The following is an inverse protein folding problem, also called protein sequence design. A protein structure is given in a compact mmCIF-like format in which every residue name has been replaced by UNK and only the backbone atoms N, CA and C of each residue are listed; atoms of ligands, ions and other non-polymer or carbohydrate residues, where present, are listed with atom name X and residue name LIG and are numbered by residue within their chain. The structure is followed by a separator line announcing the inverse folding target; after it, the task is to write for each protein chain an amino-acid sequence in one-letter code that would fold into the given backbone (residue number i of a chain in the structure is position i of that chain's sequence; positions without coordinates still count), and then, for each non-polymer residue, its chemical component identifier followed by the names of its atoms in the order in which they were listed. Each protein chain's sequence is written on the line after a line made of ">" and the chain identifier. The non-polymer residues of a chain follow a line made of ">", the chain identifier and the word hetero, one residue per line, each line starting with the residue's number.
data_IF_580036763965
#
_entry.id   IF_580036763965
#
_cell.length_a   1.000
_cell.length_b   1.000
_cell.length_c   1.000
_cell.angle_alpha   90.00
_cell.angle_beta   90.00
_cell.angle_gamma   90.00
#
_symmetry.space_group_name_H-M   'P 1'
#
loop_
_entity.id
_entity.type
_entity.pdbx_description
1 polymer ?
#
# COMPACT_ATOMS: atom_id res chain seq x y z
N UNK A 1 -16.94 22.64 -8.19
CA UNK A 1 -15.76 23.04 -7.82
C UNK A 1 -15.72 23.07 -6.10
N UNK A 2 -16.55 23.22 -4.87
CA UNK A 2 -16.79 23.52 -3.94
C UNK A 2 -16.16 21.78 -3.39
N UNK A 3 -16.38 20.47 -4.14
CA UNK A 3 -16.40 18.93 -3.61
C UNK A 3 -15.17 18.59 -4.35
N UNK A 4 -14.51 19.70 -4.86
CA UNK A 4 -13.02 18.94 -5.50
C UNK A 4 -11.73 19.36 -4.35
N UNK A 5 -12.56 20.15 -3.31
CA UNK A 5 -11.53 20.31 -2.72
C UNK A 5 -11.39 19.74 -1.05
N UNK A 6 -12.62 18.82 -0.72
CA UNK A 6 -12.70 18.51 0.57
C UNK A 6 -12.19 17.38 0.39
N UNK A 7 -11.33 16.82 -0.15
CA UNK A 7 -10.18 15.85 -0.15
C UNK A 7 -8.99 16.38 0.62
N UNK A 8 -8.63 17.80 -0.04
CA UNK A 8 -7.37 18.22 0.45
C UNK A 8 -7.93 18.92 2.09
N UNK A 9 -8.94 18.83 2.57
CA UNK A 9 -9.36 19.39 4.05
C UNK A 9 -8.75 17.91 4.68
N UNK A 10 -8.76 16.47 4.28
CA UNK A 10 -8.30 15.54 5.28
C UNK A 10 -6.65 15.51 5.52
N UNK A 11 -6.49 15.82 6.64
CA UNK A 11 -5.55 15.88 7.73
C UNK A 11 -5.27 15.26 8.48
N UNK A 12 -4.05 14.84 9.36
CA UNK A 12 -3.77 13.87 10.27
C UNK A 12 -4.21 14.37 12.01
N UNK A 13 -4.26 15.95 12.17
CA UNK A 13 -4.60 16.36 12.93
C UNK A 13 -5.97 16.78 13.73
N UNK A 14 -6.94 16.94 12.14
CA UNK A 14 -8.53 16.88 12.23
C UNK A 14 -8.89 15.92 12.51
N UNK A 15 -10.32 15.38 13.41
CA UNK A 15 -10.99 14.68 13.30
C UNK A 15 -11.91 14.37 12.09
N UNK A 16 -11.75 13.65 11.39
CA UNK A 16 -12.79 13.29 10.06
C UNK A 16 -13.84 12.79 10.37
N UNK A 17 -14.91 13.56 10.17
CA UNK A 17 -16.58 13.16 10.37
C UNK A 17 -16.58 12.08 9.56
N UNK A 18 -18.02 11.67 9.86
CA UNK A 18 -17.72 9.61 9.53
C UNK A 18 -18.66 10.31 8.26
N UNK A 19 -19.57 11.04 8.15
CA UNK A 19 -20.49 11.45 7.15
C UNK A 19 -19.23 12.22 5.32
N UNK A 20 -18.19 12.46 5.92
CA UNK A 20 -17.12 12.82 4.98
C UNK A 20 -16.87 11.02 4.30
N UNK A 21 -16.82 10.62 4.85
CA UNK A 21 -16.51 9.24 4.95
C UNK A 21 -17.34 8.05 4.13
N UNK A 22 -18.26 8.33 4.51
CA UNK A 22 -19.47 7.45 3.69
C UNK A 22 -19.94 8.32 2.22
N UNK A 23 -19.57 9.91 2.35
CA UNK A 23 -19.81 11.01 0.91
C UNK A 23 -19.09 9.87 0.17
N UNK A 24 -17.73 9.81 0.37
CA UNK A 24 -16.14 9.20 -0.75
C UNK A 24 -16.87 8.20 -0.85
N UNK A 25 -17.20 6.92 0.25
CA UNK A 25 -17.45 5.93 -0.66
C UNK A 25 -18.87 5.32 -1.09
N UNK A 26 -19.74 6.66 -1.14
CA UNK A 26 -21.06 6.58 -2.15
C UNK A 26 -20.62 7.16 -3.31
N UNK A 27 -20.08 8.24 -3.22
CA UNK A 27 -19.32 8.88 -4.59
C UNK A 27 -18.27 7.51 -5.42
N UNK A 28 -18.01 6.56 -5.40
CA UNK A 28 -16.97 6.24 -5.81
C UNK A 28 -18.02 5.11 -7.26
N UNK A 29 -19.17 5.18 -6.57
CA UNK A 29 -20.46 4.40 -7.26
C UNK A 29 -21.46 5.08 -8.01
N UNK A 30 -21.33 6.51 -8.01
CA UNK A 30 -22.17 7.97 -8.35
C UNK A 30 -21.96 7.56 -9.61
N UNK A 31 -22.93 8.26 -10.44
CA UNK A 31 -23.04 8.19 -12.01
C UNK A 31 -21.89 9.41 -12.77
N UNK A 32 -22.12 10.44 -11.69
CA UNK A 32 -20.91 11.68 -12.54
C UNK A 32 -19.57 10.84 -12.00
N UNK A 33 -18.65 11.10 -13.04
CA UNK A 33 -17.27 10.65 -13.38
C UNK A 33 -16.26 11.32 -12.38
N UNK A 34 -16.84 12.74 -12.25
CA UNK A 34 -15.92 13.43 -11.33
C UNK A 34 -16.05 13.71 -9.67
N UNK A 35 -16.88 13.05 -9.66
CA UNK A 35 -17.18 12.78 -7.70
C UNK A 35 -16.23 11.08 -8.11
N UNK A 36 -16.85 10.21 -8.93
CA UNK A 36 -15.86 9.23 -8.51
C UNK A 36 -14.30 9.34 -8.49
N UNK A 37 -13.80 10.10 -9.87
CA UNK A 37 -12.22 10.65 -9.41
C UNK A 37 -11.48 11.35 -7.93
N UNK A 38 -13.13 12.31 -7.61
CA UNK A 38 -12.76 12.97 -6.25
C UNK A 38 -12.80 12.05 -4.92
N UNK A 39 -13.59 11.03 -5.16
CA UNK A 39 -13.82 10.04 -3.93
C UNK A 39 -12.45 8.93 -3.94
N UNK A 40 -11.85 8.29 -5.11
CA UNK A 40 -10.67 7.83 -5.30
C UNK A 40 -9.31 8.70 -4.47
N UNK A 41 -9.06 9.83 -5.33
CA UNK A 41 -8.20 10.82 -3.97
C UNK A 41 -8.85 10.93 -2.89
N UNK A 42 -10.00 11.25 -1.94
CA UNK A 42 -10.45 11.06 -0.69
C UNK A 42 -10.48 9.88 -0.05
N UNK A 43 -10.40 8.93 -0.75
CA UNK A 43 -10.29 7.45 0.00
C UNK A 43 -8.97 7.15 0.01
N UNK A 44 -8.15 7.12 -0.75
CA UNK A 44 -6.39 7.45 -0.75
C UNK A 44 -5.78 8.22 0.20
N UNK A 45 -6.19 9.59 0.53
CA UNK A 45 -6.09 10.52 1.48
C UNK A 45 -6.22 9.92 2.75
N UNK A 46 -7.49 9.68 2.78
CA UNK A 46 -8.12 8.80 4.48
C UNK A 46 -7.48 7.75 4.70
N UNK A 47 -6.79 6.61 3.59
CA UNK A 47 -6.13 5.45 3.80
C UNK A 47 -4.91 6.11 4.50
N UNK A 48 -4.23 7.21 4.06
CA UNK A 48 -3.10 7.46 4.45
C UNK A 48 -2.89 7.75 5.64
N UNK A 49 -3.89 8.34 6.30
CA UNK A 49 -4.16 9.16 7.38
C UNK A 49 -4.34 7.78 8.32
N UNK A 50 -5.03 6.94 7.92
CA UNK A 50 -5.25 6.16 8.96
C UNK A 50 -4.57 4.81 8.80
N UNK A 51 -3.16 4.94 7.98
CA UNK A 51 -2.18 4.38 8.35
C UNK A 51 -1.54 3.32 9.42
N UNK A 52 -1.55 1.99 9.54
CA UNK A 52 -1.28 1.88 10.77
C UNK A 52 0.20 1.78 11.08
N UNK A 53 0.64 2.28 12.68
CA UNK A 53 2.07 2.40 12.72
C UNK A 53 2.68 1.16 12.32
N UNK A 54 3.90 1.75 11.83
CA UNK A 54 5.11 0.44 11.14
C UNK A 54 5.80 0.77 12.58
N UNK A 55 6.24 -0.35 13.37
CA UNK A 55 7.42 -1.33 13.71
C UNK A 55 9.04 -1.05 12.67
N UNK A 56 9.78 -0.05 13.77
CA UNK A 56 11.07 -0.47 12.76
C UNK A 56 11.95 -1.20 13.73
N UNK A 57 13.25 -1.77 13.50
CA UNK A 57 13.91 -2.20 13.74
C UNK A 57 15.79 -1.64 13.48
N UNK A 58 16.37 -1.33 14.33
CA UNK A 58 17.43 -0.56 14.32
C UNK A 58 18.55 -1.82 14.71
N UNK A 59 19.82 -1.84 13.62
CA UNK A 59 20.32 -2.71 13.54
C UNK A 59 21.91 -2.04 13.09
N UNK A 60 22.74 -2.41 13.78
CA UNK A 60 24.52 -2.54 13.16
C UNK A 60 24.44 -3.49 11.24
N UNK A 61 25.21 -3.19 11.19
CA UNK A 61 25.63 -4.23 10.13
C UNK A 61 26.28 -5.29 10.32
N UNK A 62 27.17 -5.29 11.57
CA UNK A 62 27.91 -6.22 12.44
C UNK A 62 26.75 -7.45 12.85
N UNK A 63 25.51 -6.80 13.69
CA UNK A 63 24.35 -7.44 14.23
C UNK A 63 23.79 -8.04 13.04
N UNK A 64 23.41 -7.67 12.18
CA UNK A 64 23.39 -8.31 10.71
C UNK A 64 23.51 -9.29 10.28
N UNK A 65 24.71 -9.29 9.65
CA UNK A 65 25.85 -9.83 9.25
C UNK A 65 26.48 -10.93 10.51
N UNK A 66 26.13 -10.88 11.65
CA UNK A 66 26.82 -11.86 12.43
C UNK A 66 28.53 -11.49 12.58
N UNK A 67 28.65 -10.68 12.14
CA UNK A 67 30.51 -10.80 11.94
C UNK A 67 30.75 -9.26 12.30
N UNK A 68 32.37 -8.73 12.32
CA UNK A 68 32.86 -7.54 12.64
C UNK A 68 32.93 -7.10 10.53
N UNK A 69 32.40 -5.86 10.74
CA UNK A 69 32.29 -5.33 9.14
C UNK A 69 33.13 -3.57 9.23
N UNK A 70 33.99 -3.59 8.29
CA UNK A 70 34.58 -2.21 8.21
C UNK A 70 33.66 -1.11 7.33
N UNK A 71 32.78 -0.20 7.99
CA UNK A 71 31.75 0.32 7.30
C UNK A 71 32.29 2.01 7.03
N UNK A 72 33.97 1.71 7.64
CA UNK A 72 33.99 3.51 7.52
C UNK A 72 34.71 3.60 6.07
N UNK A 73 35.20 2.18 5.83
CA UNK A 73 35.55 2.21 4.06
C UNK A 73 34.68 2.41 3.08
N UNK A 74 35.18 3.22 2.49
CA UNK A 74 34.45 3.54 1.09
C UNK A 74 34.71 2.80 0.04
N UNK A 75 33.58 2.00 -0.99
CA UNK A 75 34.07 1.67 -2.12
C UNK A 75 32.83 1.04 -2.85
N UNK A 76 32.47 1.57 -4.01
CA UNK A 76 30.91 1.28 -4.60
C UNK A 76 31.27 -0.16 -5.06
N UNK A 77 29.88 -0.35 -5.50
CA UNK A 77 29.67 -1.91 -5.96
C UNK A 77 29.41 -3.26 -5.29
N UNK A 78 29.48 -4.13 -5.88
CA UNK A 78 29.24 -5.41 -5.59
C UNK A 78 30.13 -5.71 -4.33
N UNK A 79 30.42 -6.09 -2.95
CA UNK A 79 31.08 -6.21 -2.54
C UNK A 79 30.46 -7.32 -1.11
N UNK A 80 31.40 -8.24 -0.47
CA UNK A 80 31.32 -9.22 0.46
C UNK A 80 29.96 -8.94 1.46
N UNK A 81 30.21 -7.80 1.97
CA UNK A 81 29.39 -6.82 3.12
C UNK A 81 27.98 -6.62 2.31
N UNK A 82 27.65 -7.04 0.87
CA UNK A 82 26.40 -6.34 0.40
C UNK A 82 25.80 -7.30 -0.43
N UNK A 83 26.28 -8.45 -0.87
CA UNK A 83 26.03 -9.23 -1.49
C UNK A 83 24.47 -10.17 -1.47
N UNK A 84 24.66 -10.30 0.38
CA UNK A 84 23.13 -10.52 0.66
C UNK A 84 22.06 -9.98 0.38
N UNK A 85 21.95 -8.41 -0.01
CA UNK A 85 20.93 -8.13 -0.80
C UNK A 85 20.45 -7.73 -2.15
N UNK A 86 21.40 -8.23 -2.74
CA UNK A 86 21.61 -8.81 -3.84
C UNK A 86 20.73 -9.86 -4.77
N UNK A 87 20.55 -9.55 -5.85
CA UNK A 87 19.65 -10.53 -6.02
C UNK A 87 19.95 -11.91 -6.54
N UNK A 88 21.35 -12.30 -6.66
CA UNK A 88 21.85 -13.76 -6.80
C UNK A 88 22.61 -14.19 -6.16
N UNK A 89 22.43 -13.41 -4.94
CA UNK A 89 22.69 -14.24 -3.27
C UNK A 89 21.55 -14.26 -2.64
N UNK A 90 20.55 -13.60 -2.67
CA UNK A 90 18.89 -13.09 -2.47
C UNK A 90 18.68 -14.76 -1.41
N UNK A 91 18.70 -15.26 -0.21
CA UNK A 91 17.59 -16.21 -0.40
C UNK A 91 16.88 -15.90 0.56
N UNK A 92 15.60 -16.17 -0.10
CA UNK A 92 14.57 -15.92 0.52
C UNK A 92 13.63 -16.77 1.09
N UNK A 93 13.21 -15.81 2.40
CA UNK A 93 13.08 -17.04 4.08
C UNK A 93 11.79 -17.98 3.48
N UNK A 94 11.59 -19.27 4.02
CA UNK A 94 11.07 -20.04 3.31
C UNK A 94 10.01 -20.77 4.66
N UNK A 95 9.80 -19.75 6.07
CA UNK A 95 9.34 -19.98 7.12
C UNK A 95 8.46 -18.91 7.62
N UNK A 96 7.65 -18.63 8.52
CA UNK A 96 7.07 -17.25 8.78
C UNK A 96 8.15 -16.98 9.88
N UNK A 97 8.95 -17.49 10.62
CA UNK A 97 9.94 -17.31 11.42
C UNK A 97 11.10 -17.18 10.76
N UNK A 98 11.51 -16.99 10.00
CA UNK A 98 12.47 -16.51 8.83
C UNK A 98 12.13 -15.15 8.50
N UNK A 99 11.04 -15.35 7.88
CA UNK A 99 10.49 -13.86 7.35
C UNK A 99 10.50 -13.07 8.53
N UNK A 100 9.68 -13.46 9.59
CA UNK A 100 9.94 -12.07 11.13
C UNK A 100 11.02 -11.62 10.90
N UNK A 101 12.49 -12.77 10.72
CA UNK A 101 13.50 -12.20 11.75
C UNK A 101 14.58 -12.17 10.64
N UNK A 102 13.82 -11.82 9.15
CA UNK A 102 14.76 -11.15 7.93
C UNK A 102 15.00 -9.85 7.77
N UNK A 103 16.39 -9.03 7.45
CA UNK A 103 16.27 -7.50 7.22
C UNK A 103 15.69 -7.45 5.77
N UNK A 104 14.74 -7.24 5.40
CA UNK A 104 14.40 -6.05 4.37
C UNK A 104 14.48 -4.93 4.18
N UNK A 105 15.77 -4.58 3.43
CA UNK A 105 15.90 -3.17 3.24
C UNK A 105 14.83 -2.72 1.53
N UNK A 106 14.29 -1.77 2.28
CA UNK A 106 13.59 -0.86 1.10
C UNK A 106 14.03 0.25 0.30
N UNK A 107 15.09 0.37 0.72
CA UNK A 107 16.12 1.47 -0.19
C UNK A 107 16.66 0.46 -1.02
N UNK A 108 17.08 1.00 -2.53
CA UNK A 108 17.94 0.72 -3.19
C UNK A 108 19.70 0.69 -3.22
N UNK A 109 19.74 2.07 -2.49
CA UNK A 109 21.23 2.64 -1.96
C UNK A 109 21.64 2.16 -1.09
N UNK A 110 21.21 1.80 -0.29
CA UNK A 110 22.03 1.06 1.25
C UNK A 110 23.18 -0.16 0.70
N UNK A 111 24.31 0.24 1.40
CA UNK A 111 25.18 -0.73 0.68
C UNK A 111 26.13 -0.59 -0.13
N UNK A 112 25.28 0.23 -1.33
CA UNK A 112 26.02 0.27 -2.64
C UNK A 112 27.35 1.36 -2.18
N UNK A 113 27.59 2.35 -1.50
CA UNK A 113 28.19 3.35 -1.59
C UNK A 113 29.69 2.65 -0.39
N UNK A 114 28.29 3.20 0.41
CA UNK A 114 29.26 2.79 2.15
C UNK A 114 27.42 2.88 3.06
N UNK A 115 27.47 1.85 4.22
CA UNK A 115 26.83 1.91 5.11
C UNK A 115 26.58 2.74 5.99
N UNK A 116 25.16 3.28 6.44
CA UNK A 116 24.86 3.66 7.57
C UNK A 116 25.39 3.40 8.90
N UNK A 117 25.89 4.09 10.10
CA UNK A 117 26.39 3.22 11.31
C UNK A 117 25.28 2.76 11.77
N UNK A 118 23.67 2.81 11.77
CA UNK A 118 22.32 2.44 12.38
C UNK A 118 21.79 1.88 10.80
N UNK A 119 21.34 0.73 10.73
CA UNK A 119 20.26 0.15 9.59
C UNK A 119 18.99 0.20 10.18
N UNK A 120 17.60 1.17 9.78
CA UNK A 120 16.96 1.18 10.66
C UNK A 120 15.94 0.87 9.00
N UNK A 121 15.27 -0.40 9.43
CA UNK A 121 14.41 -1.50 8.36
C UNK A 121 13.25 -1.67 9.28
N UNK A 122 12.31 -1.73 8.40
CA UNK A 122 10.83 -2.04 8.97
C UNK A 122 10.70 -3.35 9.47
N UNK A 123 10.29 -3.73 10.69
CA UNK A 123 10.06 -5.52 11.14
C UNK A 123 8.70 -5.77 9.96
N UNK A 124 8.98 -7.36 9.39
CA UNK A 124 8.26 -7.72 8.83
C UNK A 124 6.99 -8.29 9.58
N UNK A 125 6.85 -8.01 10.57
CA UNK A 125 5.16 -8.40 11.59
C UNK A 125 4.52 -6.39 11.42
N UNK A 126 3.48 -6.71 10.01
CA UNK A 126 2.31 -5.58 10.37
C UNK A 126 1.37 -5.94 10.84
N UNK A 127 0.70 -4.71 11.90
CA UNK A 127 -0.50 -4.69 12.43
C UNK A 127 -0.98 -4.17 11.57
N UNK A 128 -2.30 -5.22 11.00
CA UNK A 128 -3.59 -4.33 10.03
C UNK A 128 -4.91 -4.09 10.69
N UNK A 129 -5.81 -3.50 10.46
CA UNK A 129 -6.86 -3.40 11.33
C UNK A 129 -7.40 -4.64 10.50
N UNK A 130 -7.82 -5.67 12.05
CA UNK A 130 -8.95 -6.85 11.98
C UNK A 130 -10.62 -6.04 12.03
N UNK A 131 -11.88 -7.04 12.39
CA UNK A 131 -12.94 -6.49 12.54
C UNK A 131 -13.42 -6.38 13.63
N UNK A 132 -12.66 -6.40 14.72
CA UNK A 132 -12.46 -6.20 16.02
C UNK A 132 -12.09 -5.44 16.82
N UNK A 133 -11.00 -4.46 15.96
CA UNK A 133 -10.16 -3.48 15.96
C UNK A 133 -10.05 -2.41 15.24
N UNK A 134 -10.74 -1.75 14.62
CA UNK A 134 -11.37 -0.56 13.78
C UNK A 134 -11.88 0.49 14.58
N UNK A 135 -11.90 1.76 13.69
CA UNK A 135 -12.26 3.00 14.45
C UNK A 135 -13.49 2.96 13.86
N UNK A 136 -14.94 3.98 13.74
CA UNK A 136 -15.86 3.92 13.46
C UNK A 136 -15.63 4.25 11.56
N UNK A 137 -14.69 5.09 11.60
CA UNK A 137 -14.61 5.59 10.18
C UNK A 137 -13.72 4.65 9.60
N UNK A 138 -12.82 3.38 10.14
CA UNK A 138 -12.17 2.49 9.31
C UNK A 138 -13.21 1.31 8.91
N UNK A 139 -13.71 1.15 9.86
CA UNK A 139 -14.93 0.35 9.55
C UNK A 139 -16.46 0.98 8.50
N UNK A 140 -16.59 2.23 8.42
CA UNK A 140 -17.27 2.90 7.19
C UNK A 140 -16.64 1.49 5.76
N UNK A 141 -15.36 2.04 5.80
CA UNK A 141 -14.68 1.64 4.19
C UNK A 141 -14.49 0.37 4.19
N UNK A 142 -14.52 -0.75 5.40
CA UNK A 142 -14.18 -2.10 5.44
C UNK A 142 -15.64 -2.66 4.77
N UNK A 143 -16.91 -2.20 5.47
CA UNK A 143 -18.00 -2.59 5.22
C UNK A 143 -18.63 -2.60 3.79
N UNK A 144 -18.01 -1.57 3.22
CA UNK A 144 -18.63 -1.29 1.83
C UNK A 144 -17.56 -1.86 1.11
N UNK A 145 -16.34 -1.91 1.06
CA UNK A 145 -14.92 -3.03 0.47
C UNK A 145 -14.87 -4.34 0.99
N UNK A 146 -15.77 -4.95 1.45
CA UNK A 146 -16.54 -6.41 1.93
C UNK A 146 -17.71 -6.95 1.00
N UNK A 147 -18.50 -5.83 0.46
CA UNK A 147 -19.87 -6.03 -0.17
C UNK A 147 -19.71 -6.19 -1.73
N UNK A 148 -19.72 -7.60 -2.14
CA UNK A 148 -19.64 -8.00 -3.53
C UNK A 148 -20.63 -7.16 -4.87
N UNK A 149 -21.30 -6.53 -4.41
CA UNK A 149 -22.27 -5.84 -4.73
C UNK A 149 -22.03 -4.36 -5.44
N UNK A 150 -21.58 -3.79 -4.24
CA UNK A 150 -20.53 -2.49 -4.57
C UNK A 150 -19.64 -2.51 -5.34
N UNK A 151 -18.59 -3.81 -5.05
CA UNK A 151 -16.95 -3.76 -5.78
C UNK A 151 -17.12 -4.11 -7.17
N UNK A 152 -18.11 -5.17 -7.47
CA UNK A 152 -19.13 -5.32 -9.02
C UNK A 152 -19.12 -3.95 -9.71
N UNK A 153 -20.45 -2.94 -9.07
CA UNK A 153 -20.40 -1.77 -9.51
C UNK A 153 -19.28 -0.86 -9.25
N UNK A 154 -18.96 -0.99 -8.58
CA UNK A 154 -17.11 0.02 -8.67
C UNK A 154 -16.42 -0.09 -9.86
N UNK A 155 -16.27 -2.00 -10.01
CA UNK A 155 -14.89 -1.86 -11.06
C UNK A 155 -15.47 -1.87 -12.12
N UNK A 156 -16.48 -1.85 -12.46
CA UNK A 156 -17.66 -1.54 -13.76
C UNK A 156 -17.17 -0.48 -14.20
N UNK A 157 -17.65 0.84 -13.35
CA UNK A 157 -17.42 1.87 -13.62
C UNK A 157 -16.10 2.54 -13.82
N UNK A 158 -15.44 1.77 -13.11
CA UNK A 158 -13.94 1.88 -13.67
C UNK A 158 -13.12 2.16 -14.81
N UNK A 159 -14.06 0.34 -15.44
CA UNK A 159 -13.50 0.20 -16.95
C UNK A 159 -14.11 1.02 -17.56
N UNK A 160 -15.44 1.18 -17.47
CA UNK A 160 -15.85 2.38 -18.16
C UNK A 160 -15.35 4.02 -18.40
N UNK A 161 -14.39 4.72 -17.12
CA UNK A 161 -13.82 5.02 -17.33
C UNK A 161 -12.61 5.22 -17.85
N UNK A 162 -12.16 4.08 -18.23
CA UNK A 162 -10.59 3.87 -19.16
C UNK A 162 -11.27 3.44 -20.36
N UNK A 163 -12.07 4.35 -21.14
CA UNK A 163 -12.70 3.96 -22.76
C UNK A 163 -12.21 4.95 -23.47
N UNK A 164 -11.26 5.88 -22.74
CA UNK A 164 -10.54 6.88 -23.95
C UNK A 164 -9.47 5.98 -25.03
N UNK A 165 -9.26 6.43 -25.92
CA UNK A 165 -8.14 6.05 -27.35
C UNK A 165 -7.12 5.46 -26.26
N UNK A 166 -6.55 6.25 -25.15
CA UNK A 166 -5.18 5.90 -24.60
C UNK A 166 -5.49 5.53 -23.12
N UNK A 167 -5.22 4.07 -23.21
CA UNK A 167 -4.73 3.82 -21.32
C UNK A 167 -3.72 4.47 -20.93
N UNK A 168 -4.00 5.49 -19.78
CA UNK A 168 -3.23 5.92 -19.18
C UNK A 168 -2.88 5.29 -17.62
N UNK A 169 -1.81 4.89 -17.22
CA UNK A 169 -1.81 4.37 -15.55
C UNK A 169 -2.11 5.92 -14.53
N UNK A 170 -3.31 5.17 -13.63
CA UNK A 170 -3.82 6.55 -12.99
C UNK A 170 -3.01 5.98 -11.75
N UNK A 171 -2.02 7.17 -11.25
CA UNK A 171 -1.41 7.60 -10.18
C UNK A 171 -2.55 7.21 -8.93
N UNK A 172 -3.65 7.95 -8.81
CA UNK A 172 -4.87 8.56 -7.69
C UNK A 172 -5.37 6.72 -7.47
N UNK A 173 -5.98 6.33 -8.55
CA UNK A 173 -6.47 4.82 -8.26
C UNK A 173 -5.53 3.62 -8.17
N UNK A 174 -4.36 3.74 -7.97
CA UNK A 174 -3.54 3.27 -8.00
C UNK A 174 -3.11 3.69 -6.30
N UNK A 175 -2.57 4.68 -5.85
CA UNK A 175 -3.01 5.30 -4.29
C UNK A 175 -3.91 5.01 -3.36
N UNK A 176 -4.99 4.76 -4.02
CA UNK A 176 -6.20 4.33 -3.43
C UNK A 176 -5.86 2.82 -3.03
N UNK A 177 -5.98 2.16 -4.09
CA UNK A 177 -5.68 0.50 -3.76
C UNK A 177 -4.39 0.43 -3.03
N UNK A 178 -3.14 0.41 -3.51
CA UNK A 178 -2.16 0.76 -1.99
C UNK A 178 -2.86 0.89 -0.75
N UNK A 179 -3.60 2.00 -0.31
CA UNK A 179 -3.98 2.32 0.80
C UNK A 179 -4.67 1.79 1.29
N UNK A 180 -6.00 0.98 0.63
CA UNK A 180 -6.82 -0.26 0.72
C UNK A 180 -6.21 -1.30 1.33
N UNK A 181 -5.45 -1.85 0.54
CA UNK A 181 -4.37 -3.19 0.85
C UNK A 181 -3.46 -3.11 1.68
N UNK A 182 -2.84 -2.05 2.23
CA UNK A 182 -1.83 -1.41 3.14
C UNK A 182 -2.54 -1.58 4.28
N UNK A 183 -3.48 -1.27 4.43
CA UNK A 183 -4.60 -1.09 5.80
C UNK A 183 -5.39 -2.52 6.26
N UNK A 184 -6.26 -2.69 5.22
CA UNK A 184 -6.76 -4.08 5.53
C UNK A 184 -6.34 -5.32 4.83
N UNK A 185 -5.22 -5.25 4.00
CA UNK A 185 -4.41 -6.34 3.95
C UNK A 185 -5.15 -7.48 2.81
N UNK A 186 -5.04 -8.66 3.46
CA UNK A 186 -5.83 -10.19 2.79
C UNK A 186 -7.63 -10.08 2.86
N UNK A 187 -7.80 -9.02 3.88
CA UNK A 187 -9.33 -9.00 4.34
C UNK A 187 -10.05 -8.85 3.16
N UNK A 188 -9.53 -7.94 2.50
CA UNK A 188 -10.29 -6.93 1.03
C UNK A 188 -10.50 -7.94 -0.12
N UNK A 189 -9.09 -8.97 -0.03
CA UNK A 189 -9.18 -9.72 -1.10
C UNK A 189 -9.97 -10.47 -2.15
N UNK A 190 -10.35 -11.24 -0.93
CA UNK A 190 -12.06 -12.02 -1.84
C UNK A 190 -12.74 -11.47 -2.53
N UNK A 191 -12.79 -10.18 -2.44
CA UNK A 191 -14.12 -9.08 -2.72
C UNK A 191 -13.35 -8.81 -4.01
N UNK A 192 -12.62 -8.74 -4.33
CA UNK A 192 -11.86 -8.46 -5.66
C UNK A 192 -11.97 -9.60 -6.76
N UNK A 193 -11.35 -10.81 -5.97
CA UNK A 193 -10.75 -11.66 -6.82
C UNK A 193 -11.62 -12.38 -8.21
N UNK A 194 -12.61 -12.44 -8.05
CA UNK A 194 -14.00 -12.55 -9.46
C UNK A 194 -13.57 -11.99 -10.68
N UNK A 195 -13.87 -10.69 -10.29
CA UNK A 195 -13.61 -9.39 -11.11
C UNK A 195 -12.20 -9.71 -11.30
N UNK A 196 -11.34 -9.46 -10.90
CA UNK A 196 -9.80 -9.57 -11.19
C UNK A 196 -9.81 -10.70 -12.02
N UNK A 197 -10.01 -12.14 -11.73
CA UNK A 197 -10.02 -12.95 -12.94
C UNK A 197 -10.54 -13.01 -13.98
N UNK A 198 -11.62 -11.71 -14.00
CA UNK A 198 -12.43 -11.51 -15.30
C UNK A 198 -11.66 -10.97 -16.13
N UNK A 199 -10.75 -9.65 -15.43
CA UNK A 199 -10.27 -8.29 -16.36
C UNK A 199 -8.81 -9.36 -16.80
N UNK A 200 -8.31 -10.12 -16.26
CA UNK A 200 -7.12 -10.26 -16.87
C UNK A 200 -7.54 -11.63 -17.83
N UNK A 201 -8.56 -11.84 -17.96
CA UNK A 201 -8.79 -13.01 -18.89
C UNK A 201 -9.70 -11.66 -20.17
N UNK A 202 -10.01 -10.94 -20.04
CA UNK A 202 -10.66 -10.12 -20.63
C UNK A 202 -9.70 -9.57 -22.23
N UNK A 203 -9.81 -9.98 -23.25
CA UNK A 203 -9.09 -9.71 -24.25
C UNK A 203 -9.77 -8.89 -25.36
N UNK A 204 -10.47 -8.57 -24.96
CA UNK A 204 -11.60 -6.92 -25.89
C UNK A 204 -11.05 -6.39 -26.05
N UNK A 205 -9.54 -5.70 -25.49
CA UNK A 205 -8.90 -4.26 -25.73
C UNK A 205 -6.85 -4.82 -25.93
N UNK A 206 -6.40 -6.06 -25.93
CA UNK A 206 -5.48 -6.43 -26.37
C UNK A 206 -5.36 -7.07 -27.84
#
# INVERSE_FOLDING_TARGET
>A
MAMAFIWLLLQKSVSIPLSCIRTFVDFLVHDNIELRKIAEKGIAAFCRIQKPPRIYVEKTLDEILQRPVNIDQCHPGDRDDNLWITINDYKPPKTQKEWEETCFLDKSFHGYYKWPKIIRYPMNKRERYTKEHMSENVAILYEKFIDKNFINKFIQFMVLDEEEEEINFDIHRFRMFKGLFRNFGLALVDSFMDDLYTLIRDKTKT
#
